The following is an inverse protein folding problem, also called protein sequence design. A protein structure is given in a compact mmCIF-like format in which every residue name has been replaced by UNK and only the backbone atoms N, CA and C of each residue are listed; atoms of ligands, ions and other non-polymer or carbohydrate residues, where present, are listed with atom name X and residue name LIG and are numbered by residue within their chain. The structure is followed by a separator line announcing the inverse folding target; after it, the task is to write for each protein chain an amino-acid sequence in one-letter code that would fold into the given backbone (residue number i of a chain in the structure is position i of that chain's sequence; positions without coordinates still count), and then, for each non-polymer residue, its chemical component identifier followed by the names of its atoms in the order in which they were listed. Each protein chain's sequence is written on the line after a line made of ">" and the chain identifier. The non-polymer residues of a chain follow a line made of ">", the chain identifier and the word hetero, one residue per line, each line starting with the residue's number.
data_IF_683822976698
#
_entry.id   IF_683822976698
#
_cell.length_a   1.000
_cell.length_b   1.000
_cell.length_c   1.000
_cell.angle_alpha   90.00
_cell.angle_beta   90.00
_cell.angle_gamma   90.00
#
_symmetry.space_group_name_H-M   'P 1'
#
loop_
_entity.id
_entity.type
_entity.pdbx_description
1 polymer ?
#
# COMPACT_ATOMS: atom_id res chain seq x y z
N UNK A 1 8.85 21.40 -15.28
CA UNK A 1 7.76 21.63 -13.83
C UNK A 1 8.68 21.77 -13.01
N UNK A 2 8.70 22.57 -11.96
CA UNK A 2 8.48 23.31 -11.27
C UNK A 2 8.45 22.33 -9.57
N UNK A 3 9.21 21.79 -8.75
CA UNK A 3 8.52 21.00 -8.06
C UNK A 3 8.10 21.16 -6.98
N UNK A 4 8.38 23.03 -6.30
CA UNK A 4 6.81 23.70 -5.87
C UNK A 4 5.49 23.02 -6.34
N UNK A 5 5.50 23.22 -7.38
CA UNK A 5 4.05 23.18 -7.88
C UNK A 5 3.23 21.32 -7.35
N UNK A 6 4.33 20.31 -7.62
CA UNK A 6 3.75 19.30 -7.42
C UNK A 6 3.68 19.10 -5.88
N UNK A 7 4.21 19.98 -5.09
CA UNK A 7 4.03 19.74 -3.66
C UNK A 7 2.72 20.62 -3.36
N UNK A 8 2.50 21.42 -4.14
CA UNK A 8 1.33 22.40 -3.62
C UNK A 8 0.08 21.72 -4.17
N UNK A 9 0.04 20.47 -5.29
CA UNK A 9 -1.08 20.17 -6.00
C UNK A 9 -1.07 18.81 -4.45
N UNK A 10 0.10 18.08 -4.05
CA UNK A 10 -0.38 17.00 -2.99
C UNK A 10 -0.99 17.44 -2.08
N UNK A 11 -0.42 18.94 -1.43
CA UNK A 11 -1.12 19.28 -0.22
C UNK A 11 -2.57 19.65 -0.30
N UNK A 12 -2.94 20.10 -1.75
CA UNK A 12 -4.62 20.49 -2.27
C UNK A 12 -5.31 19.55 -2.06
N UNK A 13 -4.81 17.99 -2.54
CA UNK A 13 -5.53 16.37 -2.70
C UNK A 13 -5.65 16.00 -0.84
N UNK A 14 -4.12 16.40 -0.27
CA UNK A 14 -4.84 15.96 1.00
C UNK A 14 -6.01 16.50 2.03
N UNK A 15 -5.75 18.22 1.82
CA UNK A 15 -7.00 18.83 2.89
C UNK A 15 -8.48 18.65 2.43
N UNK A 16 -8.06 18.65 1.05
CA UNK A 16 -9.66 18.48 0.50
C UNK A 16 -10.15 17.42 0.13
N UNK A 17 -9.76 16.26 -0.58
CA UNK A 17 -9.45 15.10 -0.90
C UNK A 17 -9.89 14.97 -2.40
N UNK A 18 -11.06 15.00 -2.80
CA UNK A 18 -11.27 14.98 -4.69
C UNK A 18 -11.78 16.11 -4.75
N UNK A 19 -10.54 16.26 -6.06
CA UNK A 19 -10.78 17.26 -7.15
C UNK A 19 -10.97 17.35 -8.15
N UNK A 20 -11.77 17.59 -9.17
CA UNK A 20 -11.29 17.59 -10.30
C UNK A 20 -9.94 18.18 -11.21
N UNK A 21 -10.00 18.36 -12.37
CA UNK A 21 -8.76 18.80 -13.46
C UNK A 21 -9.08 20.08 -13.36
N UNK A 22 -10.62 20.64 -13.41
CA UNK A 22 -10.47 22.21 -13.71
C UNK A 22 -10.59 22.88 -12.28
N UNK A 23 -11.01 22.51 -11.19
CA UNK A 23 -10.68 22.75 -9.70
C UNK A 23 -9.18 22.91 -9.84
N UNK A 24 -8.60 21.97 -9.37
CA UNK A 24 -7.27 21.96 -9.69
C UNK A 24 -6.05 22.81 -10.60
N UNK A 25 -7.19 22.74 -11.43
CA UNK A 25 -6.33 24.07 -12.43
C UNK A 25 -6.55 25.61 -12.23
N UNK A 26 -8.00 25.58 -11.89
CA UNK A 26 -7.87 26.77 -11.01
C UNK A 26 -7.19 27.96 -9.85
N UNK A 27 -6.83 26.47 -9.14
CA UNK A 27 -5.99 26.42 -7.80
C UNK A 27 -4.73 26.64 -7.74
N UNK A 28 -4.63 26.34 -8.70
CA UNK A 28 -2.68 26.07 -9.00
C UNK A 28 -2.09 27.44 -10.13
N UNK A 29 -3.42 27.94 -10.96
CA UNK A 29 -3.40 29.20 -11.92
C UNK A 29 -2.65 28.46 -13.08
N UNK A 30 -2.92 26.89 -13.32
CA UNK A 30 -2.53 26.33 -15.08
C UNK A 30 -3.89 25.72 -15.46
N UNK A 31 -3.76 25.48 -16.51
CA UNK A 31 -4.48 24.38 -17.33
C UNK A 31 -4.50 22.81 -17.25
N UNK A 32 -5.85 22.51 -17.25
CA UNK A 32 -6.29 21.14 -17.32
C UNK A 32 -5.17 20.39 -17.62
N UNK A 33 -4.63 20.39 -19.08
CA UNK A 33 -3.42 19.59 -19.63
C UNK A 33 -2.26 19.36 -18.33
N UNK A 34 -2.05 20.54 -17.70
CA UNK A 34 -1.10 20.75 -17.15
C UNK A 34 -1.00 20.10 -15.91
N UNK A 35 -2.36 20.25 -15.20
CA UNK A 35 -3.04 19.23 -13.84
C UNK A 35 -2.83 17.98 -14.03
N UNK A 36 -3.30 17.44 -15.35
CA UNK A 36 -2.90 16.00 -15.99
C UNK A 36 -1.68 15.69 -15.90
N UNK A 37 -0.59 16.50 -16.52
CA UNK A 37 0.81 15.95 -16.39
C UNK A 37 1.56 16.37 -14.91
N UNK A 38 1.34 16.86 -14.51
CA UNK A 38 1.52 16.65 -12.91
C UNK A 38 1.05 15.81 -12.19
N UNK A 39 -0.18 15.03 -12.66
CA UNK A 39 -0.71 14.02 -11.99
C UNK A 39 -0.25 12.98 -12.37
N UNK A 40 0.65 12.71 -13.66
CA UNK A 40 1.56 11.66 -14.72
C UNK A 40 2.82 12.03 -13.09
N UNK A 41 3.37 12.75 -13.65
CA UNK A 41 4.20 13.05 -12.73
C UNK A 41 4.12 12.45 -11.36
N UNK A 42 3.24 13.09 -10.49
CA UNK A 42 3.42 12.07 -9.19
C UNK A 42 2.81 10.87 -8.99
N UNK A 43 2.50 10.29 -9.98
CA UNK A 43 2.31 8.87 -10.01
C UNK A 43 3.47 8.03 -10.57
N UNK A 44 3.99 8.61 -11.42
CA UNK A 44 5.18 8.28 -11.67
C UNK A 44 6.41 7.87 -10.23
N UNK A 45 6.56 9.26 -9.85
CA UNK A 45 7.19 9.56 -8.34
C UNK A 45 6.85 8.33 -7.41
N UNK A 46 6.04 7.69 -7.60
CA UNK A 46 4.87 6.57 -6.57
C UNK A 46 4.42 7.45 -5.47
N UNK A 47 3.65 8.41 -5.71
CA UNK A 47 2.56 9.28 -5.00
C UNK A 47 1.17 9.01 -5.67
N UNK A 48 0.20 8.09 -4.68
CA UNK A 48 -0.80 6.83 -5.06
C UNK A 48 -1.71 8.07 -5.31
N UNK A 49 -1.71 8.78 -6.61
CA UNK A 49 -3.02 9.68 -7.00
C UNK A 49 -3.96 8.50 -7.96
N UNK A 50 -4.95 8.92 -7.74
CA UNK A 50 -5.91 8.19 -8.63
C UNK A 50 -6.83 8.60 -9.21
N UNK A 51 -7.89 8.67 -10.03
CA UNK A 51 -9.01 9.30 -10.98
C UNK A 51 -10.33 8.57 -10.94
N UNK A 52 -11.08 9.42 -10.33
CA UNK A 52 -12.54 8.59 -10.17
C UNK A 52 -13.36 8.73 -11.40
N UNK A 53 -14.14 8.19 -11.91
CA UNK A 53 -14.98 8.88 -13.19
C UNK A 53 -16.71 8.89 -12.19
N UNK A 54 -17.11 10.10 -13.18
CA UNK A 54 -18.80 10.30 -13.01
C UNK A 54 -18.92 11.11 -12.56
N UNK A 55 -20.50 11.66 -12.26
CA UNK A 55 -20.43 13.21 -11.84
C UNK A 55 -19.84 13.14 -10.32
N UNK A 56 -19.24 14.18 -9.79
CA UNK A 56 -18.68 14.33 -8.81
C UNK A 56 -17.17 13.89 -8.46
N UNK A 57 -16.55 13.02 -10.03
CA UNK A 57 -15.37 12.07 -10.30
C UNK A 57 -14.38 13.40 -10.25
N UNK A 58 -13.34 13.29 -10.29
CA UNK A 58 -11.92 13.60 -9.84
C UNK A 58 -10.93 12.87 -9.04
N UNK A 59 -9.58 13.76 -8.84
CA UNK A 59 -8.27 13.25 -8.74
C UNK A 59 -8.32 13.47 -7.50
N UNK A 60 -8.17 12.06 -6.34
CA UNK A 60 -7.78 12.32 -4.74
C UNK A 60 -6.85 11.49 -4.70
N UNK A 61 -5.93 11.41 -3.36
CA UNK A 61 -4.93 10.61 -2.74
C UNK A 61 -5.51 9.48 -2.15
N UNK A 62 -4.56 8.19 -1.86
CA UNK A 62 -5.09 6.83 -1.61
C UNK A 62 -5.56 7.15 -0.11
N UNK A 63 -6.37 7.00 0.57
CA UNK A 63 -6.73 6.93 1.77
C UNK A 63 -5.82 6.58 3.01
N UNK A 64 -5.44 7.31 4.02
CA UNK A 64 -4.06 7.17 4.95
C UNK A 64 -2.70 7.68 4.01
N UNK A 65 -3.00 8.20 2.79
CA UNK A 65 -1.46 8.88 2.33
C UNK A 65 -1.10 9.92 2.68
N UNK A 66 0.08 9.78 3.45
CA UNK A 66 1.21 11.37 3.96
C UNK A 66 2.68 11.57 3.69
N UNK A 67 2.41 11.95 2.37
CA UNK A 67 3.47 12.27 1.57
C UNK A 67 4.55 12.76 2.76
N UNK A 68 5.95 11.84 3.02
CA UNK A 68 6.96 12.18 3.87
C UNK A 68 8.03 13.38 3.40
N UNK A 69 6.84 14.74 3.06
CA UNK A 69 7.83 15.99 3.06
C UNK A 69 8.73 16.45 4.08
N UNK A 70 10.08 15.58 3.91
CA UNK A 70 11.06 16.17 5.15
C UNK A 70 11.21 17.55 5.01
N UNK A 71 10.48 18.51 5.79
CA UNK A 71 10.83 20.04 6.02
C UNK A 71 11.56 19.95 6.48
N UNK A 72 12.87 20.80 6.00
CA UNK A 72 14.17 21.31 6.97
C UNK A 72 13.86 21.68 8.50
N UNK A 73 12.76 22.64 8.61
CA UNK A 73 12.36 23.47 9.75
C UNK A 73 11.29 22.87 10.68
N UNK A 74 10.54 21.71 10.35
CA UNK A 74 9.79 20.89 11.18
C UNK A 74 9.69 19.38 11.38
N UNK A 75 11.61 19.61 12.03
CA UNK A 75 12.15 18.17 12.94
C UNK A 75 10.94 18.48 14.27
N UNK A 76 10.29 17.87 13.95
CA UNK A 76 9.03 16.96 15.11
C UNK A 76 9.70 15.71 15.65
N UNK A 77 10.03 15.49 16.63
CA UNK A 77 10.21 14.09 16.62
C UNK A 77 9.34 13.58 16.29
N UNK A 78 9.88 12.50 15.36
CA UNK A 78 7.91 11.63 14.79
C UNK A 78 8.18 10.65 16.84
N UNK A 79 6.86 10.97 16.64
CA UNK A 79 6.19 10.64 18.10
C UNK A 79 6.93 9.38 18.25
N UNK A 80 7.90 9.74 19.11
CA UNK A 80 8.29 8.19 20.19
C UNK A 80 7.31 7.68 20.69
N UNK A 81 6.87 6.52 20.35
CA UNK A 81 6.43 5.22 21.29
C UNK A 81 7.67 5.18 22.09
N UNK A 82 7.72 5.26 23.10
CA UNK A 82 8.87 4.15 23.83
C UNK A 82 8.82 2.66 23.79
N UNK A 83 9.48 2.03 22.71
CA UNK A 83 9.42 0.85 22.25
C UNK A 83 10.39 0.00 21.19
N UNK A 84 10.86 -0.81 21.18
CA UNK A 84 11.44 -1.67 20.20
C UNK A 84 10.97 -1.48 19.03
N UNK A 85 11.82 -1.52 17.44
CA UNK A 85 11.37 -1.70 16.30
C UNK A 85 10.40 -3.05 16.39
N UNK A 86 8.73 -3.28 16.14
CA UNK A 86 8.01 -4.36 16.56
C UNK A 86 8.40 -5.26 15.46
N UNK A 87 8.46 -6.19 15.49
CA UNK A 87 8.63 -7.49 14.38
C UNK A 87 8.02 -8.15 14.41
N UNK A 88 7.16 -8.48 12.83
CA UNK A 88 6.46 -9.67 12.96
C UNK A 88 7.10 -10.95 12.60
N UNK A 89 6.60 -12.03 13.05
CA UNK A 89 6.90 -13.62 13.29
C UNK A 89 6.48 -14.33 11.85
N UNK A 90 6.78 -14.48 11.08
CA UNK A 90 6.01 -15.73 9.81
C UNK A 90 6.29 -16.90 10.02
N UNK A 91 5.96 -18.12 9.17
CA UNK A 91 6.31 -18.90 8.64
C UNK A 91 6.65 -18.64 7.08
N UNK A 92 7.60 -19.07 6.32
CA UNK A 92 7.83 -18.74 5.03
C UNK A 92 8.23 -20.05 4.37
N UNK A 93 7.95 -20.72 3.42
CA UNK A 93 8.35 -21.47 2.47
C UNK A 93 9.55 -21.51 1.44
N UNK A 94 10.30 -22.09 1.43
CA UNK A 94 11.02 -21.74 0.02
C UNK A 94 10.32 -20.52 -0.95
N UNK A 95 9.27 -21.29 -2.07
CA UNK A 95 8.96 -20.32 -2.91
C UNK A 95 8.42 -18.86 -2.16
N UNK A 96 7.75 -18.69 -0.98
CA UNK A 96 7.65 -17.64 -0.48
C UNK A 96 8.76 -16.65 -0.24
N UNK A 97 9.72 -17.32 0.32
CA UNK A 97 11.36 -16.20 0.25
C UNK A 97 11.61 -15.98 -0.79
N UNK A 98 11.68 -17.34 -2.32
CA UNK A 98 12.03 -16.10 -3.36
C UNK A 98 11.00 -15.11 -3.98
N UNK A 99 10.17 -15.39 -3.55
CA UNK A 99 8.35 -14.09 -4.17
C UNK A 99 8.90 -12.78 -3.05
N UNK A 100 9.11 -13.00 -1.82
CA UNK A 100 9.82 -12.10 -0.88
C UNK A 100 10.79 -11.40 -1.53
N UNK A 101 11.60 -11.98 -1.78
CA UNK A 101 12.90 -11.40 -2.45
C UNK A 101 12.77 -10.34 -4.02
N UNK A 102 12.21 -11.44 -4.75
CA UNK A 102 11.76 -10.62 -6.27
C UNK A 102 11.05 -9.39 -6.00
N UNK A 103 9.94 -9.72 -5.29
CA UNK A 103 8.83 -8.47 -5.04
C UNK A 103 9.03 -7.72 -4.00
N UNK A 104 10.21 -7.81 -3.63
CA UNK A 104 10.93 -6.77 -2.46
C UNK A 104 9.99 -6.81 -1.17
N UNK A 105 8.99 -7.48 -0.46
CA UNK A 105 8.44 -7.63 0.82
C UNK A 105 9.02 -7.91 1.67
N UNK A 106 8.66 -8.03 2.85
CA UNK A 106 8.64 -8.03 4.06
C UNK A 106 10.14 -7.83 4.48
N UNK A 107 10.52 -6.58 4.40
CA UNK A 107 12.02 -6.45 4.43
C UNK A 107 12.18 -5.59 5.41
N UNK A 108 13.74 -5.81 6.76
CA UNK A 108 14.14 -7.05 6.46
C UNK A 108 13.72 -8.30 6.57
N UNK A 109 13.98 -9.13 5.44
CA UNK A 109 13.16 -10.52 6.03
C UNK A 109 14.67 -11.26 6.66
N UNK A 110 14.56 -11.70 8.13
CA UNK A 110 14.99 -12.32 8.39
C UNK A 110 15.44 -13.66 8.95
N UNK A 111 15.86 -15.05 8.54
CA UNK A 111 15.13 -16.44 8.31
C UNK A 111 15.72 -17.10 9.38
N UNK A 112 15.13 -17.50 10.80
CA UNK A 112 15.85 -18.34 11.85
C UNK A 112 16.99 -19.85 11.03
N UNK A 113 18.21 -19.38 11.31
CA UNK A 113 18.63 -20.56 10.83
C UNK A 113 18.80 -21.91 11.79
N UNK A 114 18.41 -21.77 12.92
CA UNK A 114 18.61 -22.51 14.22
C UNK A 114 17.68 -23.55 14.48
N UNK A 115 16.62 -22.66 14.08
CA UNK A 115 15.11 -24.09 13.52
C UNK A 115 15.30 -25.07 12.74
N UNK A 116 15.19 -26.08 13.26
CA UNK A 116 14.89 -27.04 11.99
C UNK A 116 13.40 -26.23 11.17
N UNK A 117 13.93 -27.12 9.76
CA UNK A 117 12.72 -26.63 8.68
C UNK A 117 11.97 -27.78 8.91
N UNK A 118 10.31 -27.33 8.64
CA UNK A 118 9.64 -28.56 8.62
C UNK A 118 10.28 -29.79 7.38
N UNK A 119 9.41 -30.41 7.03
CA UNK A 119 9.47 -31.61 5.84
C UNK A 119 9.29 -31.06 4.80
N UNK A 120 8.89 -30.06 4.69
CA UNK A 120 8.49 -29.35 3.58
C UNK A 120 9.18 -27.75 3.01
N UNK A 121 10.30 -27.59 3.94
CA UNK A 121 11.45 -26.63 4.31
C UNK A 121 10.58 -25.23 3.94
N UNK A 122 9.60 -25.46 5.35
CA UNK A 122 9.01 -23.76 5.71
C UNK A 122 10.35 -23.70 7.02
N UNK A 123 10.12 -22.12 7.18
CA UNK A 123 11.28 -21.68 8.33
C UNK A 123 10.18 -21.02 8.83
N UNK A 124 10.36 -20.09 9.84
CA UNK A 124 10.30 -19.29 10.67
C UNK A 124 11.13 -18.21 10.16
N UNK A 125 10.40 -16.77 9.81
CA UNK A 125 11.24 -16.23 9.56
C UNK A 125 10.59 -14.27 10.74
N UNK A 126 11.56 -13.40 10.67
CA UNK A 126 11.20 -12.00 11.32
C UNK A 126 11.44 -11.04 10.48
N UNK A 127 9.95 -10.19 10.38
CA UNK A 127 10.53 -8.86 9.34
C UNK A 127 9.93 -7.81 10.41
N UNK A 128 10.50 -6.30 10.10
CA UNK A 128 10.18 -5.27 10.79
C UNK A 128 8.71 -4.77 10.12
N UNK A 129 7.47 -4.47 11.20
CA UNK A 129 6.44 -4.62 11.14
C UNK A 129 6.47 -2.84 10.96
N UNK A 130 5.59 -2.52 9.60
CA UNK A 130 5.21 -1.34 9.48
C UNK A 130 3.99 -0.63 9.85
N UNK A 131 2.96 -0.19 9.09
CA UNK A 131 1.65 -0.18 9.48
C UNK A 131 0.91 -1.43 9.02
N UNK A 132 0.27 -2.00 10.06
CA UNK A 132 -0.68 -3.30 9.78
C UNK A 132 -1.44 -3.20 8.29
N UNK A 133 -1.52 -2.32 7.75
CA UNK A 133 -2.30 -2.46 6.22
C UNK A 133 -1.06 -2.95 5.44
N UNK A 134 0.21 -1.83 5.12
CA UNK A 134 1.00 -2.25 4.39
C UNK A 134 1.83 -3.93 4.60
N UNK A 135 1.59 -4.00 6.01
CA UNK A 135 2.74 -5.67 6.03
C UNK A 135 1.23 -6.36 5.69
N UNK A 136 0.02 -6.09 6.16
CA UNK A 136 -0.86 -7.48 5.13
C UNK A 136 -0.91 -7.22 3.73
N UNK A 137 -0.79 -6.05 3.01
CA UNK A 137 -0.46 -6.11 2.09
C UNK A 137 0.47 -6.97 1.32
N UNK A 138 1.66 -6.68 1.86
CA UNK A 138 3.07 -7.37 1.54
C UNK A 138 3.03 -8.87 2.37
N UNK A 139 2.27 -9.35 3.48
CA UNK A 139 1.86 -10.75 3.08
C UNK A 139 0.98 -11.59 2.58
N UNK A 140 -0.51 -10.84 1.50
CA UNK A 140 -1.17 -11.31 0.98
C UNK A 140 -0.39 -11.60 -0.63
N UNK A 141 0.69 -10.83 -0.59
CA UNK A 141 1.29 -10.58 -2.09
C UNK A 141 2.16 -11.83 -2.53
N UNK A 142 2.43 -12.25 -1.35
CA UNK A 142 3.22 -13.82 -1.22
C UNK A 142 2.32 -14.96 -1.59
N UNK A 143 1.21 -14.70 -1.59
CA UNK A 143 -0.12 -15.67 -1.29
C UNK A 143 -0.12 -16.85 -0.58
N UNK A 144 -0.50 -17.90 -0.97
CA UNK A 144 0.03 -19.35 0.45
C UNK A 144 1.15 -19.55 1.12
N UNK A 145 2.48 -19.23 0.86
CA UNK A 145 3.87 -19.40 0.88
C UNK A 145 3.58 -18.67 1.59
N UNK A 146 3.72 -17.71 3.11
CA UNK A 146 3.60 -17.56 3.56
C UNK A 146 2.60 -17.47 5.02
N UNK A 147 2.87 -17.22 5.98
CA UNK A 147 1.86 -17.74 7.29
C UNK A 147 2.32 -16.72 8.39
N UNK A 148 1.39 -16.19 9.44
CA UNK A 148 1.66 -14.89 10.35
C UNK A 148 1.35 -16.04 11.41
N UNK A 149 2.51 -15.92 12.44
CA UNK A 149 2.63 -16.40 13.66
C UNK A 149 2.45 -15.18 14.37
N UNK A 150 3.02 -14.19 14.44
CA UNK A 150 2.74 -12.84 15.32
C UNK A 150 2.79 -11.60 14.60
N UNK A 151 2.36 -10.98 14.91
CA UNK A 151 1.41 -10.95 16.20
C UNK A 151 0.14 -10.57 16.00
N UNK A 152 -1.12 -11.46 16.75
CA UNK A 152 -2.21 -11.46 16.41
C UNK A 152 -2.78 -10.11 15.37
N UNK A 153 -2.72 -9.29 16.02
CA UNK A 153 -3.63 -8.26 14.79
C UNK A 153 -3.20 -7.99 13.77
N UNK A 154 -1.81 -8.82 13.27
CA UNK A 154 -1.23 -8.69 11.90
C UNK A 154 -2.25 -9.98 11.35
N UNK A 155 -1.92 -11.24 12.04
CA UNK A 155 -3.13 -12.15 11.84
C UNK A 155 -4.40 -12.07 11.26
N UNK A 156 -5.07 -11.47 12.06
CA UNK A 156 -6.41 -11.10 12.04
C UNK A 156 -6.50 -10.05 10.64
N UNK A 157 -5.81 -8.99 10.83
CA UNK A 157 -5.68 -8.46 9.77
C UNK A 157 -5.53 -9.04 8.15
N UNK A 158 -4.86 -9.96 7.99
CA UNK A 158 -4.18 -10.92 6.65
C UNK A 158 -5.62 -11.83 6.39
N UNK A 159 -6.52 -12.01 7.53
CA UNK A 159 -7.70 -13.17 7.42
C UNK A 159 -8.72 -12.30 7.15
N UNK A 160 -8.67 -11.36 7.90
CA UNK A 160 -10.10 -10.19 6.82
C UNK A 160 -10.04 -9.95 6.07
N UNK A 161 -8.76 -9.26 5.53
CA UNK A 161 -8.56 -9.34 4.06
C UNK A 161 -8.53 -10.21 2.92
N UNK A 162 -7.77 -11.28 3.17
CA UNK A 162 -8.07 -12.55 2.46
C UNK A 162 -9.64 -13.18 2.49
N UNK A 163 -10.34 -12.92 3.54
CA UNK A 163 -11.70 -13.21 3.75
C UNK A 163 -12.56 -12.29 2.66
N UNK A 164 -12.13 -11.12 2.49
CA UNK A 164 -13.24 -9.88 1.81
C UNK A 164 -12.61 -10.05 0.25
N UNK A 165 -11.68 -10.84 -0.12
CA UNK A 165 -11.31 -11.09 -1.39
C UNK A 165 -11.49 -12.41 -1.94
N UNK A 166 -11.72 -13.03 -1.00
CA UNK A 166 -12.15 -14.74 -1.42
C UNK A 166 -13.95 -14.74 -1.84
N UNK A 167 -14.44 -13.39 -0.70
CA UNK A 167 -15.94 -13.54 -0.97
C UNK A 167 -15.96 -12.47 -2.57
N UNK A 168 -15.18 -11.87 -2.68
CA UNK A 168 -15.50 -10.94 -3.84
C UNK A 168 -15.55 -11.51 -5.36
N UNK A 169 -14.26 -13.08 -5.28
CA UNK A 169 -14.41 -13.84 -6.44
C UNK A 169 -15.20 -14.92 -6.24
N UNK A 170 -15.52 -15.34 -5.22
CA UNK A 170 -16.57 -16.27 -4.95
C UNK A 170 -18.20 -16.35 -5.63
N UNK A 171 -18.39 -14.94 -5.20
CA UNK A 171 -19.76 -13.82 -5.77
C UNK A 171 -20.00 -13.74 -7.13
N UNK A 172 -18.26 -13.51 -7.88
CA UNK A 172 -18.48 -13.05 -9.19
C UNK A 172 -18.27 -14.83 -10.23
N UNK A 173 -18.91 -15.65 -10.07
CA UNK A 173 -18.25 -16.83 -10.61
C UNK A 173 -20.32 -17.15 -10.47
N UNK A 174 -21.00 -16.56 -9.78
CA UNK A 174 -22.74 -16.71 -10.06
C UNK A 174 -22.93 -15.71 -10.85
N UNK A 175 -22.27 -14.54 -10.73
CA UNK A 175 -23.16 -13.33 -11.22
C UNK A 175 -22.87 -13.06 -12.68
N UNK A 176 -21.48 -13.49 -13.21
CA UNK A 176 -20.60 -13.15 -14.10
C UNK A 176 -21.17 -14.27 -15.50
N UNK A 177 -21.75 -15.12 -15.27
CA UNK A 177 -23.28 -15.73 -16.64
C UNK A 177 -24.10 -15.30 -17.44
N UNK A 178 -24.43 -14.32 -16.58
CA UNK A 178 -25.76 -13.52 -17.25
C UNK A 178 -25.68 -12.40 -18.13
N UNK A 179 -24.08 -11.82 -17.90
CA UNK A 179 -24.09 -10.10 -18.26
C UNK A 179 -22.60 -9.91 -18.40
N UNK A 180 -22.52 -9.74 -20.18
CA UNK A 180 -21.99 -8.56 -20.92
C UNK A 180 -20.52 -8.85 -20.87
N UNK A 181 -20.18 -9.71 -21.98
CA UNK A 181 -19.40 -9.00 -23.29
C UNK A 181 -20.09 -9.24 -24.65
N UNK A 182 -21.52 -8.57 -24.96
CA UNK A 182 -22.18 -8.41 -25.85
C UNK A 182 -22.53 -6.91 -26.04
#
# INVERSE_FOLDING_TARGET
>A
MRAGRLLTLVLILQQQGRLTAAELAERLEVTDRTVLRDIEALSSAGVPVYASRGPGGGFQLLEGYTPELTSPAQWRPRERRPGRPRHATVRISPEGRRLAALLRRLQPLRVKRDVPSDKHGWRYATFRLGSLEASTIDVLSLGPHVEVVGPPELRDAVADWAGRTNRMYRRSSAQCARRDLR
#
